data_IF_755097154106
#
_entry.id   IF_755097154106
#
_cell.length_a   1.000
_cell.length_b   1.000
_cell.length_c   1.000
_cell.angle_alpha   90.00
_cell.angle_beta   90.00
_cell.angle_gamma   90.00
#
_symmetry.space_group_name_H-M   'P 1'
#
loop_
_entity.id
_entity.type
_entity.pdbx_description
1 polymer ?
#
# COMPACT_ATOMS: atom_id res chain seq x y z
N UNK A 1 -10.11 5.24 -20.55
CA UNK A 1 -8.79 5.22 -20.75
C UNK A 1 -8.22 4.39 -19.95
N UNK A 2 -7.17 3.58 -20.27
CA UNK A 2 -6.30 2.90 -19.56
C UNK A 2 -4.73 3.48 -19.28
N UNK A 3 -4.56 3.36 -18.25
CA UNK A 3 -3.12 4.19 -17.96
C UNK A 3 -2.74 3.32 -16.98
N UNK A 4 -1.23 3.65 -16.79
CA UNK A 4 -0.70 2.57 -15.35
C UNK A 4 -0.63 4.07 -14.28
N UNK A 5 -0.82 3.67 -13.58
CA UNK A 5 -0.59 4.17 -11.97
C UNK A 5 0.00 3.76 -11.04
N UNK A 6 0.77 4.46 -10.62
CA UNK A 6 1.82 4.43 -9.64
C UNK A 6 1.28 5.22 -8.51
N UNK A 7 1.38 4.77 -6.78
CA UNK A 7 1.60 5.86 -5.81
C UNK A 7 2.55 5.09 -4.73
N UNK A 8 3.14 5.97 -4.52
CA UNK A 8 4.27 5.75 -3.62
C UNK A 8 3.69 6.53 -1.83
N UNK A 9 4.10 5.26 -1.03
CA UNK A 9 3.60 6.61 0.92
C UNK A 9 5.13 6.25 1.44
N UNK A 10 5.29 7.21 1.80
CA UNK A 10 6.61 7.40 2.55
C UNK A 10 6.35 7.02 4.30
N UNK A 11 7.33 6.42 4.42
CA UNK A 11 7.51 5.66 6.07
C UNK A 11 7.86 6.93 6.81
N UNK A 12 7.44 6.64 8.01
CA UNK A 12 8.35 7.92 9.07
C UNK A 12 8.78 6.65 9.74
N UNK A 13 10.18 7.97 10.06
CA UNK A 13 11.15 6.62 11.33
C UNK A 13 10.69 6.14 12.25
N UNK A 14 10.68 4.78 12.54
CA UNK A 14 10.47 3.90 13.67
C UNK A 14 9.09 2.92 13.16
N UNK A 15 8.75 3.21 11.88
CA UNK A 15 7.42 2.14 11.29
C UNK A 15 8.26 1.66 10.15
N UNK A 16 8.12 -0.05 10.13
CA UNK A 16 8.21 -1.29 9.56
C UNK A 16 7.17 -1.96 8.88
N UNK A 17 7.79 -2.24 7.18
CA UNK A 17 6.32 -2.85 6.62
C UNK A 17 7.40 -3.91 6.35
N UNK A 18 6.01 -5.26 6.59
CA UNK A 18 6.53 -6.59 5.57
C UNK A 18 5.29 -6.73 4.97
N UNK A 19 5.95 -7.75 3.57
CA UNK A 19 4.82 -8.14 2.84
C UNK A 19 5.24 -9.36 2.94
N UNK A 20 3.81 -10.39 3.11
CA UNK A 20 4.02 -11.77 3.80
C UNK A 20 3.06 -12.26 2.63
N UNK A 21 3.32 -13.09 1.31
CA UNK A 21 1.79 -13.02 0.34
C UNK A 21 1.07 -11.94 0.06
N UNK A 22 0.11 -11.93 0.49
CA UNK A 22 -1.37 -11.40 0.36
C UNK A 22 -1.37 -10.48 1.64
N UNK A 23 -1.03 -10.56 2.99
CA UNK A 23 -0.51 -9.92 4.11
C UNK A 23 0.32 -8.86 4.13
N UNK A 24 -0.16 -7.08 4.17
CA UNK A 24 0.64 -6.18 4.93
C UNK A 24 0.64 -6.18 6.10
N UNK A 25 1.64 -5.84 6.27
CA UNK A 25 1.82 -6.01 8.31
C UNK A 25 2.92 -5.04 8.25
N UNK A 26 2.51 -3.72 8.71
CA UNK A 26 3.19 -2.52 9.00
C UNK A 26 2.94 -2.29 10.83
N UNK A 27 3.95 -2.14 11.12
CA UNK A 27 4.68 -1.90 12.43
C UNK A 27 5.40 -1.04 13.28
N UNK A 28 4.90 -0.43 13.71
CA UNK A 28 5.36 1.17 14.45
C UNK A 28 5.28 0.96 15.77
N UNK A 29 5.26 2.05 16.85
CA UNK A 29 5.32 2.83 18.12
C UNK A 29 4.32 2.05 18.83
N UNK A 30 3.50 2.62 18.28
CA UNK A 30 1.56 2.38 18.49
C UNK A 30 1.09 0.59 18.35
N UNK A 31 2.03 -0.09 18.25
CA UNK A 31 1.83 -1.88 17.78
C UNK A 31 1.95 -2.40 16.10
N UNK A 32 1.28 -2.93 15.85
CA UNK A 32 1.19 -4.12 15.09
C UNK A 32 -0.22 -4.23 14.00
N UNK A 33 -0.31 -4.01 12.80
CA UNK A 33 -1.34 -3.81 11.92
C UNK A 33 -1.12 -4.99 11.02
N UNK A 34 -2.17 -5.49 10.43
CA UNK A 34 -1.92 -6.85 9.26
C UNK A 34 -3.41 -7.05 9.00
N UNK A 35 -3.08 -6.67 7.48
CA UNK A 35 -3.76 -6.58 5.99
C UNK A 35 -3.88 -7.15 4.98
N UNK A 36 -4.81 -7.42 4.64
CA UNK A 36 -4.97 -8.35 3.01
C UNK A 36 -5.27 -7.37 2.65
N UNK A 37 -4.18 -6.96 1.26
CA UNK A 37 -4.03 -6.08 0.29
C UNK A 37 -3.72 -7.01 -0.98
N UNK A 38 -4.66 -8.12 -1.41
CA UNK A 38 -4.44 -8.75 -2.96
C UNK A 38 -5.38 -8.25 -3.29
N UNK A 39 -4.59 -7.78 -4.86
CA UNK A 39 -5.76 -7.10 -5.90
C UNK A 39 -4.83 -8.11 -7.20
N UNK A 40 -6.04 -8.36 -7.86
CA UNK A 40 -5.03 -8.74 -9.33
C UNK A 40 -4.56 -8.20 -10.57
N UNK A 41 -4.92 -6.75 -10.06
CA UNK A 41 -4.40 -5.83 -10.89
C UNK A 41 -3.64 -4.46 -10.54
N UNK A 42 -3.61 -4.50 -9.29
CA UNK A 42 -2.67 -4.04 -8.19
C UNK A 42 -1.45 -4.69 -7.49
N UNK A 43 -0.08 -4.10 -7.84
CA UNK A 43 1.29 -4.96 -7.52
C UNK A 43 1.27 -3.85 -6.16
N UNK A 44 2.03 -4.68 -5.14
CA UNK A 44 2.23 -3.48 -3.94
C UNK A 44 3.96 -4.17 -3.95
N UNK A 45 5.02 -3.02 -3.46
CA UNK A 45 6.09 -3.28 -3.43
C UNK A 45 6.54 -2.45 -2.14
N UNK A 46 7.23 -3.26 -1.33
CA UNK A 46 7.82 -2.94 -0.08
C UNK A 46 8.96 -2.35 -0.12
N UNK A 47 9.79 -0.97 -0.63
CA UNK A 47 11.02 -0.19 -0.23
C UNK A 47 11.40 -0.50 1.56
N UNK A 48 12.82 -0.12 1.96
CA UNK A 48 13.06 -0.21 3.03
C UNK A 48 12.50 0.84 4.07
N UNK A 49 11.31 2.17 3.17
CA UNK A 49 11.56 3.00 3.83
C UNK A 49 9.67 4.00 3.06
N UNK A 50 9.36 3.26 2.43
CA UNK A 50 8.23 3.73 1.51
C UNK A 50 7.76 2.12 1.04
N UNK A 51 6.36 2.38 0.47
CA UNK A 51 5.30 1.53 -0.38
C UNK A 51 4.88 2.24 -1.36
N UNK A 52 5.45 1.13 -2.26
CA UNK A 52 4.93 1.49 -3.58
C UNK A 52 3.56 0.83 -3.98
N UNK A 53 2.74 1.55 -4.93
CA UNK A 53 1.44 0.68 -5.22
C UNK A 53 1.37 0.50 -6.92
N UNK A 54 1.15 0.02 -7.44
CA UNK A 54 1.06 -0.12 -9.03
C UNK A 54 -0.25 -0.45 -9.45
N UNK A 55 -0.28 -0.31 -10.84
CA UNK A 55 -1.86 -0.94 -11.41
C UNK A 55 -1.42 -0.62 -12.62
N UNK A 56 -1.58 -1.69 -13.69
CA UNK A 56 -0.79 -1.78 -14.92
C UNK A 56 -2.76 -1.56 -16.00
N UNK A 57 -2.38 -0.97 -16.91
CA UNK A 57 -3.61 -0.34 -17.73
C UNK A 57 -5.08 -0.14 -16.66
N UNK A 58 -4.66 0.25 -16.17
CA UNK A 58 -6.09 0.99 -14.71
C UNK A 58 -6.72 1.73 -15.49
N UNK A 59 -8.16 1.25 -14.57
CA UNK A 59 -9.44 2.24 -15.46
C UNK A 59 -9.22 2.85 -13.92
N UNK A 60 -11.28 3.57 -14.63
CA UNK A 60 -11.42 4.75 -13.21
C UNK A 60 -11.25 3.75 -11.62
N UNK A 61 -11.40 2.13 -12.06
CA UNK A 61 -12.27 1.30 -10.81
C UNK A 61 -11.16 0.90 -9.96
N UNK A 62 -9.61 1.06 -11.22
CA UNK A 62 -8.61 0.79 -10.45
C UNK A 62 -7.67 2.27 -9.58
N UNK A 63 -7.82 3.20 -10.06
CA UNK A 63 -7.67 4.21 -9.59
C UNK A 63 -8.32 4.79 -8.61
N UNK A 64 -9.60 4.44 -8.43
CA UNK A 64 -10.44 4.49 -6.62
C UNK A 64 -10.03 3.45 -6.12
N UNK A 65 -10.15 2.35 -6.25
CA UNK A 65 -9.01 1.12 -5.41
C UNK A 65 -7.62 1.45 -4.86
N UNK A 66 -6.71 1.95 -5.67
CA UNK A 66 -5.65 2.64 -5.78
C UNK A 66 -5.73 3.64 -4.15
N UNK A 67 -6.36 4.47 -4.29
CA UNK A 67 -6.72 6.10 -3.97
C UNK A 67 -6.97 5.61 -1.88
N UNK A 68 -8.05 4.12 -2.24
CA UNK A 68 -8.19 3.93 -1.37
C UNK A 68 -7.50 2.67 -0.43
N UNK A 69 -6.53 2.05 -1.10
CA UNK A 69 -5.86 1.56 -0.88
C UNK A 69 -4.58 2.68 0.38
N UNK A 70 -4.29 3.66 -0.49
CA UNK A 70 -3.09 4.56 0.30
C UNK A 70 -3.72 4.60 1.29
N UNK A 71 -5.17 5.57 1.49
CA UNK A 71 -5.83 5.91 2.30
C UNK A 71 -5.51 5.13 4.05
N UNK A 72 -6.34 3.48 3.55
CA UNK A 72 -5.95 2.84 4.52
C UNK A 72 -4.52 2.73 4.93
N UNK A 73 -3.57 2.44 4.54
CA UNK A 73 -2.26 2.52 5.03
C UNK A 73 -1.68 3.50 5.31
N UNK A 74 -1.96 4.78 5.11
CA UNK A 74 -1.92 5.89 5.35
C UNK A 74 -2.18 6.07 7.17
N UNK A 75 -3.46 5.62 7.11
CA UNK A 75 -4.07 5.52 8.59
C UNK A 75 -3.58 4.33 9.26
N UNK A 76 -3.03 3.23 8.58
CA UNK A 76 -2.67 2.20 9.58
C UNK A 76 -0.97 2.45 10.45
N UNK A 77 -0.20 3.80 9.01
CA UNK A 77 0.99 4.43 9.40
C UNK A 77 0.53 5.18 11.13
N UNK A 78 -0.44 5.97 10.75
CA UNK A 78 -0.81 7.21 11.87
C UNK A 78 -1.33 6.56 13.30
N UNK A 79 -1.94 5.69 13.05
CA UNK A 79 -2.77 4.88 14.20
C UNK A 79 -3.96 5.11 13.60
#
# INVERSE_FOLDING_TARGET
>A
MKADLKKEIELPDGVTVQLNGAVLTIKGAKGEVNRDFIHPKANILVEQNKIVLSALKATKREKTLLGTMVSHIKNMITG
#
